data_IF_305045344471
#
_entry.id   IF_305045344471
#
_cell.length_a   1.000
_cell.length_b   1.000
_cell.length_c   1.000
_cell.angle_alpha   90.00
_cell.angle_beta   90.00
_cell.angle_gamma   90.00
#
_symmetry.space_group_name_H-M   'P 1'
#
loop_
_entity.id
_entity.type
_entity.pdbx_description
1 polymer ?
#
# COMPACT_ATOMS: atom_id res chain seq x y z
N UNK A 1 -9.23 8.05 -13.07
CA UNK A 1 -9.80 8.48 -11.91
C UNK A 1 -10.93 8.08 -11.81
N UNK A 2 -12.07 8.90 -12.50
CA UNK A 2 -13.50 9.20 -12.29
C UNK A 2 -13.57 7.52 -12.15
N UNK A 3 -13.41 6.78 -12.99
CA UNK A 3 -14.19 5.38 -13.39
C UNK A 3 -13.81 4.33 -11.93
N UNK A 4 -12.61 4.51 -11.19
CA UNK A 4 -12.54 3.98 -10.09
C UNK A 4 -13.10 3.94 -8.71
N UNK A 5 -13.33 5.54 -8.78
CA UNK A 5 -14.68 5.93 -7.91
C UNK A 5 -15.72 5.25 -7.79
N UNK A 6 -15.97 5.38 -9.33
CA UNK A 6 -17.30 4.81 -9.97
C UNK A 6 -17.60 3.05 -9.24
N UNK A 7 -16.57 2.49 -9.48
CA UNK A 7 -16.51 1.46 -9.15
C UNK A 7 -16.22 1.08 -8.16
N UNK A 8 -15.86 1.46 -7.08
CA UNK A 8 -15.66 1.61 -5.56
C UNK A 8 -17.01 2.17 -5.32
N UNK A 9 -17.68 2.77 -5.50
CA UNK A 9 -18.87 3.28 -4.81
C UNK A 9 -20.14 2.08 -5.49
N UNK A 10 -20.15 1.07 -6.16
CA UNK A 10 -21.24 0.51 -7.19
C UNK A 10 -20.77 -0.89 -6.56
N UNK A 11 -19.53 -1.16 -5.96
CA UNK A 11 -19.31 -2.07 -5.38
C UNK A 11 -18.90 -2.53 -4.10
N UNK A 12 -19.44 -3.64 -3.34
CA UNK A 12 -18.43 -3.87 -1.95
C UNK A 12 -17.50 -3.82 -1.55
N UNK A 13 -16.86 -4.95 -2.66
CA UNK A 13 -15.37 -5.10 -2.81
C UNK A 13 -15.03 -4.92 -3.96
N UNK A 14 -13.51 -4.36 -4.52
CA UNK A 14 -12.99 -4.52 -5.56
C UNK A 14 -11.70 -4.59 -5.33
N UNK A 15 -10.50 -4.96 -5.91
CA UNK A 15 -9.53 -5.48 -6.08
C UNK A 15 -8.79 -4.58 -7.24
N UNK A 16 -7.78 -3.54 -6.58
CA UNK A 16 -7.17 -3.46 -7.73
C UNK A 16 -5.77 -3.89 -7.99
N UNK A 17 -5.65 -3.75 -9.25
CA UNK A 17 -4.27 -4.75 -9.59
C UNK A 17 -3.10 -3.88 -10.34
N UNK A 18 -2.17 -3.46 -9.53
CA UNK A 18 -0.79 -2.56 -10.89
C UNK A 18 0.25 -3.24 -9.90
N UNK A 19 1.16 -2.71 -10.63
CA UNK A 19 2.74 -2.87 -10.42
C UNK A 19 3.06 -2.28 -9.57
N UNK A 20 3.66 -2.63 -8.37
CA UNK A 20 4.78 -1.59 -7.95
C UNK A 20 5.40 -0.27 -7.74
N UNK A 21 5.31 0.42 -6.93
CA UNK A 21 5.29 2.19 -7.64
C UNK A 21 3.87 2.52 -8.70
N UNK A 22 3.34 1.61 -8.78
CA UNK A 22 1.96 2.19 -9.77
C UNK A 22 1.04 3.81 -9.05
N UNK A 23 1.32 3.83 -7.71
CA UNK A 23 0.68 4.43 -6.52
C UNK A 23 -0.91 4.39 -6.02
N UNK A 24 -0.94 2.84 -5.89
CA UNK A 24 -2.24 1.87 -5.32
C UNK A 24 -2.54 2.77 -3.58
N UNK A 25 -1.53 2.53 -2.52
CA UNK A 25 -1.32 2.91 -1.43
C UNK A 25 -1.22 4.33 -0.95
N UNK A 26 -0.44 5.22 -2.11
CA UNK A 26 -0.56 6.82 -1.96
C UNK A 26 -1.08 7.50 -2.75
N UNK A 27 -1.70 7.48 -3.61
CA UNK A 27 -2.72 7.98 -5.00
C UNK A 27 -4.17 8.00 -4.37
N UNK A 28 -4.53 6.16 -4.22
CA UNK A 28 -6.07 5.66 -4.44
C UNK A 28 -6.84 6.05 -3.10
N UNK A 29 -6.16 6.25 -2.03
CA UNK A 29 -7.19 6.39 -0.97
C UNK A 29 -6.96 8.13 -0.66
N UNK A 30 -6.09 8.97 -1.46
CA UNK A 30 -6.29 10.75 -1.82
C UNK A 30 -7.65 10.57 -2.69
N UNK A 31 -7.87 10.37 -3.53
CA UNK A 31 -8.99 10.59 -4.74
C UNK A 31 -10.02 10.11 -4.34
N UNK A 32 -9.87 9.22 -3.23
CA UNK A 32 -11.39 9.04 -2.43
C UNK A 32 -11.88 10.21 -1.55
N UNK A 33 -10.74 10.56 -0.74
CA UNK A 33 -10.87 11.50 -0.08
C UNK A 33 -11.40 12.95 -0.87
N UNK A 34 -10.52 12.93 -1.43
CA UNK A 34 -11.02 14.56 -2.40
C UNK A 34 -12.06 14.17 -2.66
N UNK A 35 -13.07 13.27 -3.50
CA UNK A 35 -14.35 12.76 -3.99
C UNK A 35 -15.27 13.18 -2.89
N UNK A 36 -15.19 12.35 -1.94
CA UNK A 36 -16.06 12.90 -1.07
C UNK A 36 -16.19 14.08 -0.14
N UNK A 37 -15.04 14.89 -0.02
CA UNK A 37 -14.33 16.39 0.40
C UNK A 37 -15.45 17.18 -0.72
N UNK A 38 -15.03 16.88 -1.84
CA UNK A 38 -15.78 17.86 -2.75
C UNK A 38 -17.19 17.74 -2.75
N UNK A 39 -18.19 16.64 -2.02
CA UNK A 39 -19.52 16.57 -1.88
C UNK A 39 -19.53 16.50 -1.19
N UNK A 40 -19.31 17.37 0.18
CA UNK A 40 -19.19 17.35 1.31
C UNK A 40 -19.88 16.12 1.81
N UNK A 41 -19.35 15.06 2.12
CA UNK A 41 -20.10 13.67 2.00
C UNK A 41 -18.84 13.44 3.44
N UNK A 42 -19.67 12.38 4.55
CA UNK A 42 -18.72 12.00 5.38
C UNK A 42 -17.58 10.93 4.60
N UNK A 43 -16.66 10.88 4.83
CA UNK A 43 -15.53 9.63 5.03
C UNK A 43 -14.03 9.85 5.57
N UNK A 44 -14.05 8.53 6.19
CA UNK A 44 -13.01 7.24 7.25
C UNK A 44 -13.11 6.73 6.17
N UNK A 45 -11.34 6.22 6.42
CA UNK A 45 -10.51 5.44 5.22
C UNK A 45 -9.07 4.97 6.22
N UNK A 46 -9.51 3.97 6.05
CA UNK A 46 -7.93 3.07 6.63
C UNK A 46 -7.04 2.62 5.61
N UNK A 47 -6.16 2.26 5.50
CA UNK A 47 -5.34 2.10 4.42
C UNK A 47 -4.13 1.14 5.52
N UNK A 48 -4.42 -0.35 5.45
CA UNK A 48 -3.06 -1.69 5.67
C UNK A 48 -1.98 -1.38 5.00
N UNK A 49 -0.76 -1.43 5.96
CA UNK A 49 0.52 -2.05 5.30
C UNK A 49 1.26 -2.95 6.02
N UNK A 50 1.48 -3.68 5.28
CA UNK A 50 2.57 -5.37 6.14
C UNK A 50 3.92 -4.51 7.31
N UNK A 51 3.98 -3.67 6.77
CA UNK A 51 5.00 -3.36 7.80
C UNK A 51 5.27 -1.89 8.54
N UNK A 52 5.41 -1.63 9.98
CA UNK A 52 5.10 -0.28 10.48
C UNK A 52 5.96 0.69 9.75
N UNK A 53 7.14 0.39 8.94
CA UNK A 53 7.75 1.53 8.65
C UNK A 53 7.10 1.82 7.23
N UNK A 54 6.61 1.20 7.06
CA UNK A 54 5.63 1.40 5.18
C UNK A 54 4.34 2.61 5.69
N UNK A 55 3.18 1.90 6.73
CA UNK A 55 2.44 2.74 7.48
C UNK A 55 2.78 4.29 7.86
N UNK A 56 3.93 4.42 8.92
CA UNK A 56 4.26 5.63 9.34
C UNK A 56 4.77 6.55 8.24
N UNK A 57 5.96 5.76 6.75
CA UNK A 57 6.64 6.78 6.30
C UNK A 57 5.59 7.19 5.15
N UNK A 58 4.63 6.56 4.87
CA UNK A 58 3.36 7.05 3.61
C UNK A 58 2.84 8.06 4.22
N UNK A 59 2.32 7.79 5.87
CA UNK A 59 1.10 8.81 6.03
C UNK A 59 2.31 10.24 6.19
N UNK A 60 3.67 10.17 7.07
CA UNK A 60 4.14 11.29 6.60
C UNK A 60 4.39 11.98 5.04
N UNK A 61 4.60 11.09 4.41
CA UNK A 61 4.70 11.48 3.01
C UNK A 61 4.13 12.39 2.43
N UNK A 62 2.78 11.64 2.41
CA UNK A 62 1.32 12.44 1.77
C UNK A 62 0.83 13.79 3.25
N UNK A 63 1.18 13.78 3.81
CA UNK A 63 1.21 14.81 5.00
C UNK A 63 1.99 15.88 4.72
N UNK A 64 3.45 15.87 3.91
CA UNK A 64 3.94 16.90 3.17
C UNK A 64 3.70 17.26 1.65
N UNK A 65 3.37 16.09 1.29
CA UNK A 65 2.70 16.41 -0.23
C UNK A 65 1.74 17.58 -0.36
N UNK A 66 0.88 17.44 0.51
CA UNK A 66 -0.14 18.40 0.90
C UNK A 66 -0.35 18.58 1.82
N UNK A 67 0.47 19.38 2.42
CA UNK A 67 1.04 20.43 3.44
C UNK A 67 0.08 20.38 4.39
N UNK A 68 -0.23 19.10 5.09
CA UNK A 68 -1.01 19.10 5.99
C UNK A 68 -0.07 18.53 7.22
N UNK A 69 -0.77 18.93 8.59
CA UNK A 69 0.19 18.63 9.56
C UNK A 69 -0.38 17.24 9.77
N UNK A 70 0.33 16.30 10.18
CA UNK A 70 0.48 14.63 10.70
C UNK A 70 -0.12 14.72 11.75
N UNK A 71 -1.52 13.76 11.80
CA UNK A 71 -2.32 13.27 12.55
C UNK A 71 -3.41 14.52 12.73
N UNK A 72 -3.32 15.24 12.11
CA UNK A 72 -4.70 16.56 11.33
C UNK A 72 -5.60 15.37 10.46
N UNK A 73 -5.44 15.59 9.36
CA UNK A 73 -6.56 14.82 8.46
C UNK A 73 -6.32 13.64 7.62
N UNK A 74 -4.77 13.09 8.00
CA UNK A 74 -3.69 12.01 7.70
C UNK A 74 -2.96 11.62 8.99
N UNK A 75 -3.14 10.65 8.75
CA UNK A 75 -2.10 9.95 10.72
C UNK A 75 -1.77 8.34 10.03
N UNK A 76 -1.23 8.08 11.11
CA UNK A 76 -1.22 6.40 10.95
C UNK A 76 -0.86 5.98 12.64
N UNK A 77 -1.57 4.38 12.68
CA UNK A 77 -1.07 3.89 14.23
C UNK A 77 -0.38 2.12 13.73
N UNK A 78 0.76 2.43 14.55
CA UNK A 78 1.42 1.33 14.19
C UNK A 78 1.87 0.47 15.97
N UNK A 79 1.63 -0.93 16.29
CA UNK A 79 1.29 -1.33 17.38
C UNK A 79 0.55 -0.30 18.56
N UNK A 80 1.56 -0.02 19.26
CA UNK A 80 1.23 0.90 20.58
C UNK A 80 1.16 2.39 20.11
N UNK A 81 2.01 2.56 19.23
CA UNK A 81 2.28 4.10 18.08
C UNK A 81 0.87 4.24 17.48
N UNK A 82 0.47 5.75 17.92
CA UNK A 82 -1.07 6.31 17.49
C UNK A 82 -0.45 7.99 16.72
N UNK A 83 -0.09 8.55 15.83
CA UNK A 83 -0.57 9.55 15.62
C UNK A 83 -1.72 9.93 14.67
N UNK A 84 -2.59 10.13 15.40
CA UNK A 84 -4.32 10.78 14.79
C UNK A 84 -5.06 11.19 15.63
N UNK A 85 -5.59 12.07 15.12
CA UNK A 85 -6.96 12.82 16.30
C UNK A 85 -8.22 12.17 15.50
N UNK A 86 -9.32 13.03 16.44
CA UNK A 86 -11.26 12.81 15.58
C UNK A 86 -11.17 13.38 14.23
N UNK A 87 -9.83 14.23 13.98
CA UNK A 87 -10.15 14.67 13.02
C UNK A 87 -8.94 14.12 11.61
N UNK A 88 -8.57 12.93 11.86
CA UNK A 88 -8.30 12.34 10.93
C UNK A 88 -9.32 11.72 10.12
N UNK A 89 -9.33 11.19 8.82
CA UNK A 89 -10.13 10.54 8.04
C UNK A 89 -9.02 9.89 7.34
N UNK A 90 -8.33 10.00 6.91
CA UNK A 90 -7.31 8.91 5.96
C UNK A 90 -5.81 8.29 7.29
N UNK A 91 -5.82 7.54 7.87
CA UNK A 91 -5.26 6.70 8.46
C UNK A 91 -4.41 4.85 7.90
N UNK A 92 -3.21 5.23 8.59
CA UNK A 92 -2.52 4.26 7.72
C UNK A 92 -1.94 3.59 9.22
N UNK A 93 -2.26 1.85 9.04
CA UNK A 93 -1.90 1.29 10.33
C UNK A 93 -1.21 -0.31 9.67
N UNK A 94 -0.69 -0.87 10.50
CA UNK A 94 -0.30 -2.05 10.01
C UNK A 94 -1.58 -2.90 10.32
N UNK A 95 -1.34 -4.49 9.31
CA UNK A 95 -2.48 -5.11 8.99
C UNK A 95 -2.97 -6.01 10.41
N UNK A 96 -1.83 -6.19 11.57
CA UNK A 96 -2.61 -6.26 12.94
C UNK A 96 -3.39 -5.74 13.94
N UNK A 97 -2.84 -4.08 13.74
CA UNK A 97 -3.60 -2.88 14.30
C UNK A 97 -5.07 -3.29 13.88
N UNK A 98 -5.31 -3.23 12.46
CA UNK A 98 -7.10 -3.26 12.07
C UNK A 98 -7.32 -4.29 12.51
N UNK A 99 -6.47 -5.65 12.06
CA UNK A 99 -7.05 -6.94 12.88
C UNK A 99 -8.01 -6.50 14.38
N UNK A 100 -6.93 -6.24 14.95
CA UNK A 100 -7.13 -5.88 16.57
C UNK A 100 -8.15 -5.25 17.00
N UNK A 101 -8.28 -4.31 15.82
CA UNK A 101 -9.42 -2.64 16.10
C UNK A 101 -10.65 -3.65 15.74
N UNK A 102 -10.85 -4.34 14.48
CA UNK A 102 -12.65 -4.73 14.19
C UNK A 102 -12.73 -6.16 14.68
N UNK A 103 -11.76 -6.64 15.43
CA UNK A 103 -12.24 -8.59 16.25
C UNK A 103 -13.00 -7.47 17.29
N UNK A 104 -12.33 -6.39 18.08
CA UNK A 104 -13.12 -5.87 19.64
C UNK A 104 -13.87 -4.97 18.82
N UNK A 105 -13.95 -4.42 18.22
CA UNK A 105 -15.23 -3.68 17.83
C UNK A 105 -16.31 -4.24 17.66
N UNK A 106 -16.13 -5.86 16.39
CA UNK A 106 -16.76 -6.57 16.09
C UNK A 106 -17.63 -6.23 14.57
N UNK A 107 -16.72 -4.99 14.23
CA UNK A 107 -17.57 -4.21 12.67
C UNK A 107 -16.72 -3.59 11.96
N UNK A 108 -17.02 -3.39 10.92
CA UNK A 108 -15.93 -2.34 10.15
C UNK A 108 -16.55 -0.87 10.39
N UNK A 109 -17.75 -0.31 10.78
CA UNK A 109 -18.66 0.67 10.43
C UNK A 109 -17.57 2.11 11.18
N UNK A 110 -16.87 1.71 11.94
CA UNK A 110 -15.63 3.02 12.08
C UNK A 110 -15.06 3.84 11.02
N UNK A 111 -14.83 2.78 9.93
CA UNK A 111 -14.26 2.91 8.51
C UNK A 111 -15.49 3.34 7.48
N UNK A 112 -15.45 4.32 6.52
CA UNK A 112 -16.41 4.24 4.97
C UNK A 112 -15.77 3.17 4.08
N UNK A 113 -14.37 2.74 4.38
CA UNK A 113 -13.52 2.73 3.74
C UNK A 113 -12.47 1.89 3.84
N UNK A 114 -12.15 0.64 3.51
CA UNK A 114 -11.09 -0.46 4.06
C UNK A 114 -10.08 -0.81 3.17
N UNK A 115 -9.10 -0.14 2.76
CA UNK A 115 -8.53 -0.68 1.86
C UNK A 115 -7.31 -1.74 2.59
N UNK A 116 -6.93 -2.77 1.82
CA UNK A 116 -6.04 -3.97 2.35
C UNK A 116 -4.93 -3.76 1.05
N UNK A 117 -4.04 -3.21 1.61
CA UNK A 117 -2.68 -3.40 0.73
C UNK A 117 -1.74 -4.70 1.18
N UNK A 118 -1.43 -4.83 0.03
CA UNK A 118 0.12 -5.84 -0.61
C UNK A 118 -0.78 -7.36 0.27
N UNK A 119 -2.00 -7.51 -0.35
CA UNK A 119 -2.96 -8.86 0.03
C UNK A 119 -1.83 -9.56 -0.93
N UNK A 120 -1.09 -9.45 -1.75
CA UNK A 120 -0.36 -11.03 -2.56
C UNK A 120 0.89 -11.01 -1.51
N UNK A 121 1.08 -10.58 -0.65
CA UNK A 121 2.44 -11.07 0.30
C UNK A 121 1.53 -12.56 1.28
N UNK A 122 0.43 -12.53 1.23
CA UNK A 122 -0.38 -14.19 1.85
C UNK A 122 0.20 -14.45 2.86
N UNK A 123 0.40 -13.31 3.76
CA UNK A 123 1.02 -13.94 5.79
C UNK A 123 -0.33 -14.24 6.31
N UNK A 124 -0.45 -15.03 7.76
CA UNK A 124 -1.52 -15.71 8.31
C UNK A 124 -2.28 -14.36 8.92
N UNK A 125 -1.43 -13.27 9.34
CA UNK A 125 -2.06 -12.08 9.83
C UNK A 125 -3.27 -11.40 9.14
N UNK A 126 -2.70 -11.20 7.36
CA UNK A 126 -3.34 -11.15 6.09
C UNK A 126 -4.59 -11.93 5.85
N UNK A 127 -4.67 -13.33 6.02
CA UNK A 127 -5.44 -14.52 5.70
C UNK A 127 -6.80 -14.40 7.01
N UNK A 128 -6.28 -14.12 8.19
CA UNK A 128 -7.49 -13.33 9.18
C UNK A 128 -8.18 -12.56 8.77
N UNK A 129 -7.25 -11.73 8.73
CA UNK A 129 -7.73 -10.23 8.23
C UNK A 129 -9.12 -10.12 7.09
N UNK A 130 -9.11 -11.23 5.95
CA UNK A 130 -9.79 -11.26 4.69
C UNK A 130 -10.59 -11.50 5.60
N UNK A 131 -10.77 -12.96 5.82
CA UNK A 131 -11.64 -13.51 6.91
C UNK A 131 -12.43 -13.08 7.73
N UNK A 132 -12.19 -12.20 8.63
CA UNK A 132 -13.02 -11.28 9.50
C UNK A 132 -13.93 -10.47 8.43
N UNK A 133 -13.07 -9.46 8.04
CA UNK A 133 -13.25 -8.13 7.10
C UNK A 133 -14.69 -9.33 6.06
N UNK A 134 -14.51 -10.24 5.32
CA UNK A 134 -15.24 -11.02 4.55
C UNK A 134 -16.57 -11.08 5.40
N UNK A 135 -16.28 -12.03 6.48
CA UNK A 135 -17.64 -12.31 7.99
C UNK A 135 -18.52 -10.86 8.10
N UNK A 136 -17.70 -9.87 8.46
CA UNK A 136 -18.54 -8.44 8.73
C UNK A 136 -18.88 -8.11 7.83
N UNK A 137 -18.53 -7.48 6.74
CA UNK A 137 -19.15 -7.37 5.08
C UNK A 137 -20.77 -8.10 4.94
N UNK A 138 -20.53 -9.93 5.64
CA UNK A 138 -21.88 -10.13 4.89
C UNK A 138 -22.88 -9.97 6.07
N UNK A 139 -22.68 -9.78 7.21
CA UNK A 139 -23.22 -9.55 8.80
C UNK A 139 -24.08 -7.87 8.65
N UNK A 140 -23.05 -7.66 9.17
CA UNK A 140 -23.31 -5.85 10.02
C UNK A 140 -22.60 -4.67 9.56
N UNK A 141 -21.92 -5.10 8.24
CA UNK A 141 -20.72 -3.84 7.63
C UNK A 141 -20.97 -3.59 6.15
N UNK A 142 -22.72 -3.99 5.76
CA UNK A 142 -22.72 -4.33 4.44
C UNK A 142 -22.35 -2.82 3.30
N UNK A 143 -22.03 -1.40 4.04
CA UNK A 143 -22.24 -0.50 3.06
C UNK A 143 -20.54 0.03 3.70
N UNK A 144 -19.51 -0.68 3.93
CA UNK A 144 -18.68 -0.47 4.27
C UNK A 144 -17.84 -0.82 2.96
N UNK A 145 -17.10 -0.03 2.53
CA UNK A 145 -16.07 -0.07 1.08
C UNK A 145 -14.83 -0.78 1.30
N UNK A 146 -14.79 -2.22 0.74
CA UNK A 146 -12.96 -2.30 0.73
C UNK A 146 -12.48 -2.68 -0.32
N UNK A 147 -11.43 -2.69 -0.54
CA UNK A 147 -10.87 -2.31 -1.72
C UNK A 147 -8.88 -2.90 -1.07
N UNK A 148 -8.74 -4.30 -2.26
CA UNK A 148 -7.95 -5.13 -2.23
C UNK A 148 -7.02 -4.79 -2.68
N UNK A 149 -5.54 -4.66 -2.63
CA UNK A 149 -4.08 -3.75 -3.14
C UNK A 149 -3.64 -4.53 -4.00
N UNK A 150 -3.13 -5.13 -5.21
CA UNK A 150 -2.23 -5.92 -5.20
C UNK A 150 -1.19 -5.92 -6.47
N UNK A 151 0.17 -6.51 -6.60
CA UNK A 151 1.05 -6.17 -7.48
C UNK A 151 1.41 -7.50 -8.63
N UNK A 152 1.16 -8.68 -7.96
CA UNK A 152 0.38 -9.75 -8.51
C UNK A 152 -0.67 -10.24 -9.52
N UNK A 153 -0.20 -11.17 -10.61
CA UNK A 153 -0.85 -11.30 -11.11
C UNK A 153 -2.51 -12.20 -10.85
N UNK A 154 -2.06 -13.01 -9.74
CA UNK A 154 -2.84 -13.58 -9.07
C UNK A 154 -4.01 -13.25 -8.26
N UNK A 155 -4.72 -12.35 -8.96
CA UNK A 155 -5.91 -11.43 -8.25
C UNK A 155 -6.84 -12.34 -8.21
N UNK A 156 -6.92 -13.31 -9.21
CA UNK A 156 -8.80 -14.49 -9.53
C UNK A 156 -9.16 -14.89 -8.19
N UNK A 157 -8.02 -15.75 -7.47
CA UNK A 157 -8.40 -16.03 -5.77
C UNK A 157 -8.90 -15.10 -4.63
N UNK A 158 -8.69 -13.73 -5.12
CA UNK A 158 -9.45 -12.90 -3.64
C UNK A 158 -10.39 -12.78 -4.59
N UNK A 159 -10.94 -12.48 -5.97
CA UNK A 159 -12.10 -12.04 -6.43
C UNK A 159 -12.93 -13.34 -6.14
N UNK A 160 -12.39 -14.68 -6.52
CA UNK A 160 -13.34 -15.77 -6.08
C UNK A 160 -14.12 -16.17 -4.57
N UNK A 161 -12.90 -15.36 -3.69
CA UNK A 161 -13.19 -15.30 -2.06
C UNK A 161 -14.28 -14.46 -1.94
N UNK A 162 -14.39 -13.23 -2.09
CA UNK A 162 -15.05 -12.14 -2.14
C UNK A 162 -16.27 -12.19 -3.23
N UNK A 163 -16.30 -13.39 -4.02
CA UNK A 163 -17.95 -13.61 -4.01
C UNK A 163 -18.93 -13.54 -3.49
N UNK A 164 -20.03 -12.59 -4.07
CA UNK A 164 -21.18 -12.51 -3.92
C UNK A 164 -22.67 -13.30 -4.51
N UNK A 165 -23.84 -13.82 -4.15
CA UNK A 165 -24.50 -14.32 -4.36
C UNK A 165 -25.21 -13.57 -5.47
N UNK A 166 -25.75 -13.60 -7.14
CA UNK A 166 -25.94 -13.03 -7.56
C UNK A 166 -27.03 -13.84 -8.33
N UNK A 167 -28.71 -13.77 -8.60
CA UNK A 167 -29.29 -14.69 -9.14
C UNK A 167 -28.93 -16.13 -9.57
N UNK A 168 -28.40 -17.06 -8.06
CA UNK A 168 -28.22 -18.35 -7.98
C UNK A 168 -26.97 -18.72 -8.87
N UNK A 169 -26.28 -17.27 -9.01
CA UNK A 169 -24.86 -17.68 -8.81
C UNK A 169 -23.72 -16.87 -8.12
N UNK A 170 -22.20 -17.37 -8.50
CA UNK A 170 -21.63 -16.81 -7.51
C UNK A 170 -20.89 -15.20 -8.68
N UNK A 171 -20.65 -14.23 -8.46
CA UNK A 171 -20.53 -13.12 -9.24
C UNK A 171 -19.18 -12.69 -8.64
N UNK A 172 -17.81 -12.83 -8.94
CA UNK A 172 -16.67 -12.72 -8.17
C UNK A 172 -16.54 -11.00 -8.10
N UNK A 173 -15.75 -11.07 -7.21
CA UNK A 173 -15.69 -9.47 -6.83
C UNK A 173 -14.88 -8.60 -8.22
N UNK A 174 -14.87 -7.37 -8.72
CA UNK A 174 -14.27 -6.84 -9.86
C UNK A 174 -13.42 -6.23 -9.46
N UNK A 175 -12.24 -6.59 -11.19
CA UNK A 175 -10.74 -6.63 -10.79
C UNK A 175 -10.43 -5.58 -11.86
N UNK A 176 -9.98 -4.26 -11.24
CA UNK A 176 -9.65 -3.18 -11.95
C UNK A 176 -7.83 -2.95 -11.77
N UNK A 177 -7.66 -2.94 -13.61
CA UNK A 177 -6.56 -3.05 -13.65
C UNK A 177 -5.60 -1.49 -13.76
N UNK A 178 -4.91 -1.15 -13.07
CA UNK A 178 -4.42 0.16 -12.89
C UNK A 178 -3.04 -0.19 -14.10
N UNK A 179 -2.72 1.12 -14.84
CA UNK A 179 -2.14 1.20 -16.30
C UNK A 179 -1.18 1.39 -15.26
N UNK A 180 0.55 0.76 -15.45
CA UNK A 180 1.32 1.39 -15.69
C UNK A 180 2.56 1.36 -16.16
N UNK A 181 3.40 1.85 -16.60
CA UNK A 181 4.84 1.70 -17.01
C UNK A 181 5.67 1.24 -15.97
N UNK A 182 6.54 0.30 -15.77
CA UNK A 182 7.54 -0.04 -15.44
C UNK A 182 8.69 1.19 -15.31
N UNK A 183 8.96 2.09 -14.51
CA UNK A 183 10.73 1.96 -15.43
C UNK A 183 11.56 1.26 -16.07
N UNK A 184 12.60 1.42 -16.92
CA UNK A 184 13.66 1.05 -17.29
C UNK A 184 14.04 0.07 -16.51
N UNK A 185 14.27 -1.13 -15.65
CA UNK A 185 15.15 -1.65 -14.56
C UNK A 185 16.22 -2.34 -15.69
N UNK A 186 17.55 -2.23 -15.49
CA UNK A 186 18.35 -3.08 -15.99
C UNK A 186 18.74 -3.94 -14.91
N UNK A 187 18.83 -5.33 -15.78
CA UNK A 187 18.98 -6.64 -14.75
C UNK A 187 19.79 -7.20 -15.08
N UNK A 188 21.18 -7.57 -14.13
CA UNK A 188 22.06 -7.87 -14.31
C UNK A 188 21.98 -9.01 -13.28
N UNK A 189 22.94 -10.43 -14.11
CA UNK A 189 22.95 -11.62 -13.32
C UNK A 189 24.36 -12.04 -12.95
N UNK A 190 25.02 -12.64 -12.32
CA UNK A 190 25.97 -13.12 -11.78
C UNK A 190 27.25 -13.27 -12.93
N UNK A 191 26.68 -13.51 -13.95
CA UNK A 191 27.80 -13.91 -15.29
C UNK A 191 27.94 -12.37 -16.40
N UNK A 192 26.48 -11.66 -16.11
CA UNK A 192 26.74 -10.12 -16.53
C UNK A 192 27.92 -9.12 -15.85
N UNK A 193 27.91 -9.75 -14.06
CA UNK A 193 29.47 -8.77 -13.62
C UNK A 193 30.45 -9.04 -12.98
N UNK A 194 30.95 -10.29 -14.19
CA UNK A 194 31.93 -10.69 -14.49
C UNK A 194 33.11 -9.47 -15.45
N UNK A 195 31.72 -8.89 -16.40
CA UNK A 195 32.51 -8.12 -17.33
C UNK A 195 32.20 -6.12 -16.46
N UNK A 196 31.29 -6.86 -15.50
CA UNK A 196 31.11 -4.98 -14.66
C UNK A 196 32.57 -4.65 -13.51
N UNK A 197 33.18 -5.56 -13.36
CA UNK A 197 34.37 -5.71 -12.41
C UNK A 197 35.74 -5.35 -13.67
N UNK A 198 35.49 -6.16 -14.67
CA UNK A 198 36.85 -5.45 -15.51
C UNK A 198 36.35 -3.96 -16.24
N UNK A 199 35.13 -3.35 -15.83
CA UNK A 199 35.08 -1.75 -16.42
C UNK A 199 35.21 -0.96 -15.15
N UNK A 200 34.96 -1.71 -14.05
CA UNK A 200 35.53 -0.55 -12.84
C UNK A 200 36.80 -0.65 -12.50
N UNK A 201 37.40 -1.54 -12.54
CA UNK A 201 38.71 -1.65 -12.41
C UNK A 201 39.90 -0.76 -13.12
N UNK A 202 39.44 -0.39 -14.07
CA UNK A 202 39.90 0.48 -15.27
C UNK A 202 39.87 2.06 -14.60
N UNK A 203 39.05 2.37 -13.57
CA UNK A 203 39.40 3.62 -12.41
C UNK A 203 40.69 3.54 -12.13
N UNK A 204 41.69 2.38 -11.38
CA UNK A 204 42.87 2.76 -10.76
C UNK A 204 44.02 3.06 -11.62
N UNK A 205 43.56 3.59 -12.82
CA UNK A 205 44.72 4.65 -13.70
C UNK A 205 44.72 5.69 -13.97
N UNK A 206 43.71 6.35 -12.97
CA UNK A 206 43.22 7.70 -12.98
C UNK A 206 44.25 8.39 -12.14
N UNK A 207 45.61 8.63 -12.31
CA UNK A 207 46.40 9.47 -12.01
C UNK A 207 46.14 10.30 -11.82
N UNK A 208 44.80 10.47 -10.60
CA UNK A 208 44.24 12.65 -10.08
C UNK A 208 43.28 12.48 -9.14
N UNK A 209 43.29 12.15 -7.73
CA UNK A 209 42.68 12.32 -6.76
C UNK A 209 43.90 12.12 -5.29
N UNK A 210 44.62 13.03 -5.17
CA UNK A 210 45.00 13.21 -3.68
C UNK A 210 44.07 13.48 -2.44
N UNK A 211 43.78 12.83 -1.63
CA UNK A 211 43.42 13.39 -0.50
C UNK A 211 42.14 12.29 -0.41
N UNK A 212 42.12 11.34 0.18
CA UNK A 212 41.12 11.04 1.39
C UNK A 212 40.98 9.42 1.81
N UNK A 213 42.28 9.04 2.88
CA UNK A 213 42.30 7.84 3.24
C UNK A 213 41.17 7.05 3.39
N UNK A 214 40.36 6.08 3.10
CA UNK A 214 40.03 4.88 3.41
C UNK A 214 40.19 3.60 3.65
N UNK A 215 40.64 3.29 4.91
CA UNK A 215 40.90 1.96 4.77
C UNK A 215 39.31 1.35 4.94
N UNK A 216 39.21 -0.54 3.75
CA UNK A 216 38.32 -0.62 3.50
C UNK A 216 38.66 -1.94 4.98
N UNK A 217 37.70 -2.15 5.01
CA UNK A 217 37.70 -3.17 6.79
C UNK A 217 36.50 -4.12 6.14
N UNK A 218 36.57 -5.43 6.17
CA UNK A 218 35.52 -6.68 5.80
C UNK A 218 34.25 -6.69 6.71
N UNK A 219 33.49 -5.72 6.51
CA UNK A 219 31.86 -6.12 6.71
C UNK A 219 30.78 -4.89 6.98
N UNK A 220 30.60 -4.83 5.78
CA UNK A 220 29.05 -4.04 5.53
C UNK A 220 28.19 -4.95 4.33
N UNK A 221 26.99 -5.40 5.43
CA UNK A 221 25.74 -6.14 4.67
C UNK A 221 25.29 -5.09 3.82
N UNK A 222 25.09 -4.87 2.71
CA UNK A 222 24.61 -3.84 1.67
C UNK A 222 23.14 -3.76 2.35
N UNK A 223 22.86 -2.91 3.10
CA UNK A 223 21.18 -2.66 3.32
C UNK A 223 21.41 -0.37 2.46
N UNK A 224 21.35 -0.79 1.64
CA UNK A 224 21.03 0.82 0.93
C UNK A 224 19.82 1.15 0.54
N UNK A 225 19.04 1.22 1.44
CA UNK A 225 18.12 2.63 1.66
C UNK A 225 18.71 3.70 2.33
N UNK A 226 18.84 4.74 1.33
CA UNK A 226 18.55 5.92 1.14
C UNK A 226 18.95 6.67 -0.37
N UNK A 227 18.57 6.98 -1.06
CA UNK A 227 18.17 8.40 -1.70
C UNK A 227 18.01 8.57 -2.92
N UNK A 228 16.31 8.38 -2.73
CA UNK A 228 15.61 8.32 -4.34
C UNK A 228 14.28 9.02 -3.98
N UNK A 229 14.16 10.46 -3.66
CA UNK A 229 13.54 11.15 -3.55
C UNK A 229 12.64 11.34 -4.93
N UNK A 230 11.49 10.49 -4.88
CA UNK A 230 10.63 10.31 -5.90
C UNK A 230 9.62 11.93 -6.37
N UNK A 231 9.90 12.78 -6.98
CA UNK A 231 9.18 14.12 -7.18
C UNK A 231 8.69 13.14 -8.11
N UNK A 232 7.48 12.80 -8.26
CA UNK A 232 6.43 12.75 -8.99
C UNK A 232 5.17 13.23 -8.54
#
# INVERSE_FOLDING_TARGET
>A
MALVISLIESNSVVIIHGATGSGKSTQLPQYILDHYIQRCAYCNIVVTQPRKIGASSIARWISKERAWTLGGLVGYQVGLEKIATEDTRLIYMTTGVLLQKIVSAKSLMEFTHVFIDEVHERTEEMDFLLLVVRKLLRTNSRFVKVVLMSATINCKEFADYFAVPVQNKMNPAYIFEVEGKPYSIEEYYLNDLEHIYHSVVCWNDCFLCNDWTFVCDQTCTYHLWLQGIIRI
#
